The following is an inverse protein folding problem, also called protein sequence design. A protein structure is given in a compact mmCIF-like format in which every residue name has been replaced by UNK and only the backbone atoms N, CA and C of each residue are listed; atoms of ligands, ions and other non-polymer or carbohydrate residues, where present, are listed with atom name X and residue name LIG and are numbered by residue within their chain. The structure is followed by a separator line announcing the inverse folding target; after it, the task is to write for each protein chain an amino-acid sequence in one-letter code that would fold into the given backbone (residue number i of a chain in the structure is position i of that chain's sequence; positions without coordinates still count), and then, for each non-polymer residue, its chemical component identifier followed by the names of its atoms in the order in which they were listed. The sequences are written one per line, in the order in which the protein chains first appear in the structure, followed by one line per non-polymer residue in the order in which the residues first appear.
data_IF_954991469097
#
_entry.id   IF_954991469097
#
_cell.length_a   1.000
_cell.length_b   1.000
_cell.length_c   1.000
_cell.angle_alpha   90.00
_cell.angle_beta   90.00
_cell.angle_gamma   90.00
#
_symmetry.space_group_name_H-M   'P 1'
#
loop_
_entity.id
_entity.type
_entity.pdbx_description
1 polymer ?
#
# COMPACT_ATOMS: atom_id res chain seq x y z
N UNK A 1 -14.78 25.16 -8.70
CA UNK A 1 -15.36 24.07 -8.06
C UNK A 1 -14.30 23.07 -7.60
N UNK A 2 -13.90 22.54 -6.32
CA UNK A 2 -13.43 21.53 -6.37
C UNK A 2 -13.25 20.11 -7.15
N UNK A 3 -12.39 19.37 -8.03
CA UNK A 3 -12.33 18.46 -9.06
C UNK A 3 -11.64 17.57 -8.44
N UNK A 4 -11.81 15.70 -8.23
CA UNK A 4 -11.44 14.70 -8.51
C UNK A 4 -11.60 14.02 -9.31
N UNK A 5 -10.22 13.42 -9.70
CA UNK A 5 -9.88 12.25 -10.97
C UNK A 5 -9.68 10.95 -9.20
N UNK A 6 -10.65 10.32 -9.71
CA UNK A 6 -10.02 8.69 -8.62
C UNK A 6 -9.51 7.70 -9.52
N UNK A 7 -8.28 7.32 -8.90
CA UNK A 7 -7.62 6.31 -9.33
C UNK A 7 -7.62 4.69 -8.91
N UNK A 8 -7.85 3.99 -9.58
CA UNK A 8 -8.14 2.47 -9.10
C UNK A 8 -7.79 1.71 -10.28
N UNK A 9 -6.58 1.20 -9.96
CA UNK A 9 -5.58 -0.20 -10.75
C UNK A 9 -6.78 -1.09 -10.39
N UNK A 10 -7.01 -2.01 -11.29
CA UNK A 10 -7.71 -3.19 -11.13
C UNK A 10 -7.46 -4.17 -12.25
N UNK A 11 -6.99 -5.69 -11.49
CA UNK A 11 -6.87 -6.97 -11.92
C UNK A 11 -7.57 -8.51 -11.82
N UNK A 12 -8.51 -8.71 -12.19
CA UNK A 12 -9.03 -9.82 -11.70
C UNK A 12 -10.12 -9.54 -10.93
N UNK A 13 -11.18 -8.58 -10.79
CA UNK A 13 -11.58 -8.37 -9.66
C UNK A 13 -13.35 -7.77 -10.36
N UNK A 14 -13.61 -8.78 -11.14
CA UNK A 14 -15.21 -8.55 -11.89
C UNK A 14 -15.74 -9.21 -10.97
N UNK A 15 -15.98 -9.81 -10.17
CA UNK A 15 -16.86 -10.49 -8.64
C UNK A 15 -16.80 -9.27 -7.25
N UNK A 16 -15.82 -8.01 -7.41
CA UNK A 16 -15.93 -7.38 -6.46
C UNK A 16 -16.10 -5.97 -6.93
N UNK A 17 -16.13 -5.68 -8.16
CA UNK A 17 -16.08 -4.30 -8.79
C UNK A 17 -17.32 -3.57 -8.76
N UNK A 18 -18.65 -4.84 -8.84
CA UNK A 18 -20.18 -3.84 -8.56
C UNK A 18 -20.32 -3.63 -7.35
N UNK A 19 -19.73 -4.13 -6.37
CA UNK A 19 -20.12 -3.72 -4.90
C UNK A 19 -19.30 -1.89 -4.90
N UNK A 20 -18.13 -2.08 -5.36
CA UNK A 20 -17.15 -0.67 -5.31
C UNK A 20 -17.64 0.27 -6.14
N UNK A 21 -18.09 0.17 -7.60
CA UNK A 21 -18.87 1.02 -8.52
C UNK A 21 -20.28 1.37 -7.85
N UNK A 22 -21.19 0.58 -7.41
CA UNK A 22 -22.02 0.82 -6.62
C UNK A 22 -21.95 2.02 -5.35
N UNK A 23 -20.78 1.51 -4.31
CA UNK A 23 -20.59 2.55 -3.32
C UNK A 23 -20.12 3.90 -4.11
N UNK A 24 -19.73 4.17 -5.14
CA UNK A 24 -18.82 5.48 -5.73
C UNK A 24 -20.19 5.93 -6.48
N UNK A 25 -20.84 5.28 -7.45
CA UNK A 25 -21.81 5.86 -7.70
C UNK A 25 -22.69 6.81 -6.50
N UNK A 26 -23.13 6.08 -5.24
CA UNK A 26 -23.50 6.60 -4.24
C UNK A 26 -22.95 7.85 -3.32
N UNK A 27 -21.46 8.32 -3.54
CA UNK A 27 -21.04 9.11 -2.82
C UNK A 27 -22.05 10.50 -3.16
N UNK A 28 -21.56 11.14 -1.71
CA UNK A 28 -22.26 12.14 -1.44
C UNK A 28 -22.12 13.70 -2.16
N UNK A 29 -20.80 13.53 -2.34
CA UNK A 29 -19.43 14.75 -3.40
C UNK A 29 -19.86 13.59 -5.08
N UNK A 30 -20.41 14.84 -6.04
CA UNK A 30 -20.60 14.70 -7.19
C UNK A 30 -19.43 14.51 -8.40
N UNK A 31 -18.80 15.93 -8.16
CA UNK A 31 -17.86 16.12 -9.01
C UNK A 31 -16.42 15.50 -9.15
N UNK A 32 -16.65 14.35 -9.50
CA UNK A 32 -15.43 13.39 -9.83
C UNK A 32 -15.86 12.57 -10.74
N UNK A 33 -14.25 12.30 -12.00
CA UNK A 33 -14.32 11.02 -12.17
C UNK A 33 -13.08 9.91 -11.73
N UNK A 34 -13.29 8.77 -12.91
CA UNK A 34 -13.31 7.61 -12.08
C UNK A 34 -11.83 7.23 -13.48
N UNK A 35 -10.84 7.18 -13.17
CA UNK A 35 -9.76 6.35 -14.09
C UNK A 35 -9.35 5.01 -13.32
N UNK A 36 -9.73 3.78 -14.38
CA UNK A 36 -9.65 2.68 -14.07
C UNK A 36 -8.45 2.41 -14.67
N UNK A 37 -7.44 2.03 -14.20
CA UNK A 37 -6.18 1.51 -15.03
C UNK A 37 -6.20 -0.15 -14.93
N UNK A 38 -6.37 -0.72 -15.93
CA UNK A 38 -6.86 -2.31 -15.83
C UNK A 38 -5.99 -2.83 -16.48
N UNK A 39 -5.36 -3.94 -16.19
CA UNK A 39 -4.71 -5.11 -16.51
C UNK A 39 -5.69 -5.97 -17.30
N UNK A 40 -5.19 -6.22 -18.89
CA UNK A 40 -6.19 -7.13 -19.39
C UNK A 40 -6.44 -8.45 -18.71
N UNK A 41 -7.39 -8.97 -18.96
CA UNK A 41 -8.06 -10.59 -18.19
C UNK A 41 -9.44 -10.91 -18.68
N UNK A 42 -9.40 -12.03 -18.54
CA UNK A 42 -10.59 -12.68 -19.37
C UNK A 42 -11.75 -13.04 -18.44
N UNK A 43 -12.07 -12.18 -16.82
CA UNK A 43 -12.78 -12.42 -16.30
C UNK A 43 -13.90 -11.56 -16.45
N UNK A 44 -13.90 -10.90 -17.28
CA UNK A 44 -16.09 -10.06 -17.18
C UNK A 44 -15.44 -8.41 -16.70
N UNK A 45 -14.58 -8.22 -15.97
CA UNK A 45 -13.85 -6.82 -15.94
C UNK A 45 -14.17 -5.90 -16.53
N UNK A 46 -13.34 -5.58 -18.00
CA UNK A 46 -13.50 -4.43 -18.77
C UNK A 46 -15.29 -4.53 -19.22
N UNK A 47 -15.95 -5.43 -19.79
CA UNK A 47 -17.68 -5.60 -19.82
C UNK A 47 -18.52 -4.61 -18.64
N UNK A 48 -17.90 -4.85 -17.18
CA UNK A 48 -18.35 -4.75 -16.19
C UNK A 48 -18.55 -3.01 -15.86
N UNK A 49 -17.18 -2.80 -16.24
CA UNK A 49 -16.73 -1.31 -16.84
C UNK A 49 -17.21 -0.05 -17.82
N UNK A 50 -17.59 -0.89 -19.04
CA UNK A 50 -18.19 -0.61 -19.89
C UNK A 50 -19.70 -0.61 -19.64
N UNK A 51 -20.03 -1.01 -19.01
CA UNK A 51 -21.48 -1.18 -18.18
C UNK A 51 -21.86 0.04 -17.65
N UNK A 52 -21.00 0.23 -16.13
CA UNK A 52 -20.72 1.36 -15.52
C UNK A 52 -20.75 2.48 -15.93
N UNK A 53 -20.02 2.90 -16.93
CA UNK A 53 -19.56 4.30 -17.96
C UNK A 53 -21.29 4.95 -18.23
N UNK A 54 -22.09 4.29 -18.08
CA UNK A 54 -23.55 4.58 -18.34
C UNK A 54 -23.96 5.65 -16.77
N UNK A 55 -23.65 5.43 -15.75
CA UNK A 55 -23.57 5.93 -14.88
C UNK A 55 -22.66 6.79 -14.35
N UNK A 56 -21.78 6.38 -14.29
CA UNK A 56 -20.45 7.25 -13.74
C UNK A 56 -19.26 7.24 -14.74
N UNK A 57 -18.32 8.74 -14.97
CA UNK A 57 -17.96 9.26 -15.95
C UNK A 57 -16.36 8.23 -15.51
N UNK A 58 -16.14 7.74 -16.38
CA UNK A 58 -15.19 6.62 -16.16
C UNK A 58 -14.01 6.62 -17.77
N UNK A 59 -12.66 6.75 -16.77
CA UNK A 59 -11.93 6.42 -18.04
C UNK A 59 -11.35 5.13 -18.23
N UNK A 60 -10.99 4.48 -19.10
CA UNK A 60 -10.00 2.82 -18.74
C UNK A 60 -8.88 3.20 -19.59
N UNK A 61 -8.02 2.98 -18.74
CA UNK A 61 -6.52 2.96 -19.26
C UNK A 61 -5.84 1.91 -19.13
N UNK A 62 -5.96 0.72 -20.15
CA UNK A 62 -5.37 -0.47 -20.20
C UNK A 62 -4.11 -0.35 -19.49
N UNK A 63 -3.21 -1.43 -18.89
CA UNK A 63 -1.62 -1.39 -18.46
C UNK A 63 -1.34 -2.76 -19.11
N UNK A 64 -0.36 -2.89 -20.42
CA UNK A 64 0.13 -3.55 -20.48
C UNK A 64 1.12 -4.85 -19.93
N UNK A 65 2.24 -3.81 -19.45
CA UNK A 65 3.23 -3.55 -18.74
C UNK A 65 3.53 -3.36 -17.37
N UNK A 66 4.24 -3.85 -15.99
CA UNK A 66 4.33 -3.09 -15.25
C UNK A 66 3.99 -3.50 -13.97
N UNK A 67 4.30 -2.90 -12.76
CA UNK A 67 3.37 -3.16 -11.25
C UNK A 67 2.17 -1.98 -10.98
N UNK A 68 1.76 -2.26 -9.76
CA UNK A 68 0.82 -1.67 -9.17
C UNK A 68 1.07 -0.74 -9.40
N UNK A 69 2.57 -0.19 -8.74
CA UNK A 69 2.57 1.45 -8.74
C UNK A 69 2.74 1.90 -9.88
N UNK A 70 3.57 1.53 -10.82
CA UNK A 70 3.34 2.25 -11.98
C UNK A 70 1.55 2.21 -12.82
N UNK A 71 0.47 1.41 -12.44
CA UNK A 71 -0.84 1.59 -12.66
C UNK A 71 -1.05 2.67 -11.90
N UNK A 72 -1.06 2.95 -10.45
CA UNK A 72 -1.20 3.99 -9.79
C UNK A 72 -0.87 5.78 -10.45
N UNK A 73 0.51 5.46 -11.08
CA UNK A 73 1.28 6.44 -12.04
C UNK A 73 0.78 6.88 -13.28
N UNK A 74 0.26 5.99 -13.93
CA UNK A 74 -0.42 6.10 -15.06
C UNK A 74 -1.68 6.52 -15.13
N UNK A 75 -2.87 6.00 -13.61
CA UNK A 75 -3.73 6.83 -13.42
C UNK A 75 -3.70 8.19 -13.10
N UNK A 76 -2.54 8.53 -12.36
CA UNK A 76 -2.36 10.02 -11.88
C UNK A 76 -1.70 10.88 -13.20
N UNK A 77 -1.05 10.57 -13.68
CA UNK A 77 -0.56 11.06 -15.02
C UNK A 77 -1.85 11.35 -16.17
N UNK A 78 -2.76 10.23 -16.05
CA UNK A 78 -4.15 11.35 -17.05
C UNK A 78 -5.31 11.83 -16.07
N UNK A 79 -4.51 11.67 -14.95
CA UNK A 79 -6.14 12.69 -13.91
C UNK A 79 -6.04 14.15 -13.94
N UNK A 80 -6.79 14.95 -14.48
CA UNK A 80 -7.11 16.13 -14.51
C UNK A 80 -7.75 17.15 -13.16
N UNK A 81 -8.00 16.36 -12.11
CA UNK A 81 -8.93 16.64 -10.88
C UNK A 81 -7.75 17.80 -10.28
N UNK A 82 -8.08 18.35 -9.65
CA UNK A 82 -7.66 19.37 -8.70
C UNK A 82 -6.79 18.40 -7.00
N UNK A 83 -7.61 16.98 -7.03
CA UNK A 83 -6.98 16.21 -5.59
C UNK A 83 -7.10 14.97 -7.21
N UNK A 84 -6.47 14.27 -6.82
CA UNK A 84 -6.23 12.78 -7.01
C UNK A 84 -6.27 11.72 -5.66
N UNK A 85 -7.23 11.07 -5.60
CA UNK A 85 -7.31 10.15 -4.85
C UNK A 85 -7.26 8.90 -5.48
N UNK A 86 -6.30 7.89 -4.79
CA UNK A 86 -6.07 6.55 -5.54
C UNK A 86 -7.27 5.85 -3.95
N UNK A 87 -7.55 4.92 -4.55
CA UNK A 87 -8.36 3.62 -3.75
C UNK A 87 -7.98 2.04 -4.59
N UNK A 88 -8.10 1.55 -3.85
CA UNK A 88 -7.50 -0.12 -3.91
C UNK A 88 -9.00 -0.63 -4.91
N UNK A 89 -8.92 -1.76 -5.42
CA UNK A 89 -10.36 -2.16 -5.97
C UNK A 89 -10.69 -3.31 -5.41
N UNK A 90 -10.15 -3.44 -4.12
CA UNK A 90 -11.13 -3.85 -3.08
C UNK A 90 -11.43 -3.60 -1.20
N UNK A 91 -10.92 -1.81 -1.64
CA UNK A 91 -11.31 -0.96 -1.07
C UNK A 91 -12.90 0.16 -0.84
N UNK A 92 -13.88 -0.53 -0.34
CA UNK A 92 -14.96 0.07 -0.34
C UNK A 92 -15.61 1.49 0.48
N UNK A 93 -15.42 2.40 -0.52
CA UNK A 93 -15.54 4.12 0.35
C UNK A 93 -17.15 4.06 1.04
N UNK A 94 -16.59 4.67 2.27
CA UNK A 94 -17.98 5.34 2.86
C UNK A 94 -18.52 6.22 1.82
N UNK A 95 -20.02 6.27 2.10
CA UNK A 95 -20.74 7.25 1.47
C UNK A 95 -20.69 8.76 1.29
N UNK A 96 -20.15 9.30 2.37
CA UNK A 96 -19.17 10.47 2.30
C UNK A 96 -17.78 10.60 2.30
N UNK A 97 -17.05 9.85 1.88
CA UNK A 97 -15.53 9.57 1.80
C UNK A 97 -14.88 10.30 0.75
N UNK A 98 -15.48 10.83 -0.46
CA UNK A 98 -15.09 12.46 -1.03
C UNK A 98 -15.56 13.69 -0.20
N UNK A 99 -16.41 13.98 0.55
CA UNK A 99 -16.53 14.78 1.08
C UNK A 99 -16.48 15.07 1.94
N UNK A 100 -15.94 13.76 3.12
CA UNK A 100 -14.54 14.53 4.17
C UNK A 100 -13.28 14.85 3.70
N UNK A 101 -13.00 14.04 2.46
CA UNK A 101 -11.44 13.76 2.02
C UNK A 101 -11.46 15.63 1.35
N UNK A 102 -12.65 16.42 0.88
CA UNK A 102 -12.62 17.96 0.60
C UNK A 102 -12.71 18.72 1.80
N UNK A 103 -13.20 18.38 2.66
CA UNK A 103 -13.24 19.07 4.44
C UNK A 103 -11.79 19.01 5.03
N UNK A 104 -11.30 18.24 4.29
CA UNK A 104 -9.64 18.06 5.25
C UNK A 104 -9.02 18.48 4.44
N UNK A 105 -8.67 18.79 2.99
CA UNK A 105 -7.97 20.25 2.24
C UNK A 105 -8.44 21.60 2.04
N UNK A 106 -9.31 22.02 3.22
CA UNK A 106 -9.79 22.91 3.48
C UNK A 106 -8.82 24.06 4.30
N UNK A 107 -7.78 23.32 5.01
CA UNK A 107 -6.54 23.76 5.38
C UNK A 107 -5.67 23.60 4.28
N UNK A 108 -5.32 24.89 4.13
CA UNK A 108 -4.01 25.32 2.90
C UNK A 108 -3.47 24.28 3.08
N UNK A 109 -2.37 24.13 4.20
CA UNK A 109 -1.41 23.45 4.47
C UNK A 109 -1.01 22.16 4.25
N UNK A 110 -2.42 21.51 4.55
CA UNK A 110 -2.23 20.32 3.87
C UNK A 110 -2.46 19.79 2.19
N UNK A 111 -1.63 18.95 1.84
CA UNK A 111 -1.56 18.65 0.77
C UNK A 111 -1.74 16.77 0.58
N UNK A 112 -1.72 16.22 1.60
CA UNK A 112 -2.19 15.17 1.70
C UNK A 112 -2.97 14.54 2.34
N UNK A 113 -4.00 13.51 1.92
CA UNK A 113 -5.04 12.77 2.98
C UNK A 113 -4.91 11.60 2.86
N UNK A 114 -5.06 11.06 4.19
CA UNK A 114 -5.16 9.69 4.10
C UNK A 114 -6.69 9.16 5.33
N UNK A 115 -6.92 8.22 5.50
CA UNK A 115 -8.57 7.91 6.33
C UNK A 115 -7.99 6.74 7.10
N UNK A 116 -9.65 6.36 7.49
CA UNK A 116 -9.17 4.76 8.24
C UNK A 116 -9.92 3.82 7.61
N UNK A 117 -9.19 2.73 7.66
CA UNK A 117 -9.63 1.44 7.07
C UNK A 117 -10.00 0.35 8.07
N UNK A 118 -11.32 -0.08 7.60
CA UNK A 118 -11.86 -1.28 8.51
C UNK A 118 -11.67 -2.36 7.05
N UNK A 119 -11.29 -3.43 8.45
CA UNK A 119 -11.41 -5.08 7.54
C UNK A 119 -12.69 -5.62 7.48
N UNK A 120 -13.05 -6.10 5.74
CA UNK A 120 -13.92 -6.64 6.54
C UNK A 120 -14.28 -7.75 5.43
N UNK A 121 -15.09 -8.30 5.50
CA UNK A 121 -15.69 -9.93 4.70
C UNK A 121 -16.66 -9.40 4.08
N UNK A 122 -16.46 -9.90 2.72
CA UNK A 122 -17.53 -9.96 1.37
C UNK A 122 -18.32 -11.15 1.54
N UNK A 123 -19.53 -11.38 2.09
CA UNK A 123 -20.28 -12.62 2.07
C UNK A 123 -21.93 -12.37 1.64
N UNK A 124 -22.07 -13.24 0.42
CA UNK A 124 -23.50 -12.89 -0.23
C UNK A 124 -23.52 -11.50 -0.53
N UNK A 125 -22.81 -10.98 -1.24
CA UNK A 125 -22.82 -9.04 -1.11
C UNK A 125 -23.06 -8.04 0.02
N UNK A 126 -22.60 -8.54 1.06
CA UNK A 126 -22.86 -7.74 2.25
C UNK A 126 -21.71 -7.51 2.99
N UNK A 127 -21.57 -6.39 3.23
CA UNK A 127 -19.70 -6.70 4.05
C UNK A 127 -20.13 -6.85 5.09
N UNK A 128 -19.29 -7.45 6.12
CA UNK A 128 -19.30 -7.91 7.25
C UNK A 128 -17.89 -7.04 8.28
N UNK A 129 -17.88 -6.34 9.23
CA UNK A 129 -16.94 -5.63 9.74
C UNK A 129 -16.56 -6.87 10.67
N UNK A 130 -14.88 -7.46 10.42
CA UNK A 130 -14.43 -7.84 11.86
C UNK A 130 -13.89 -7.05 12.39
N UNK A 131 -14.24 -7.70 13.55
CA UNK A 131 -14.06 -7.26 14.82
C UNK A 131 -12.16 -7.51 15.32
N UNK A 132 -11.93 -6.78 16.16
CA UNK A 132 -10.15 -6.79 16.51
C UNK A 132 -9.94 -8.39 16.93
N UNK A 133 -10.68 -9.00 17.29
CA UNK A 133 -10.03 -10.67 18.09
C UNK A 133 -10.67 -10.93 16.66
N UNK A 134 -11.42 -10.72 15.99
CA UNK A 134 -11.31 -11.84 14.45
C UNK A 134 -10.47 -11.56 13.69
N UNK A 135 -9.49 -10.57 13.80
CA UNK A 135 -8.37 -10.16 12.87
C UNK A 135 -7.09 -11.29 13.29
N UNK A 136 -6.46 -11.59 12.42
CA UNK A 136 -4.99 -12.68 12.79
C UNK A 136 -4.07 -11.61 13.37
N UNK A 137 -3.62 -11.84 14.74
CA UNK A 137 -2.73 -11.50 15.40
C UNK A 137 -1.49 -11.20 14.61
N UNK A 138 -1.18 -11.70 13.34
CA UNK A 138 -0.11 -11.07 12.63
C UNK A 138 -0.80 -10.10 11.92
N UNK A 139 -1.98 -9.23 11.96
CA UNK A 139 -2.12 -8.24 11.26
C UNK A 139 -1.65 -7.13 12.52
N UNK A 140 -0.99 -7.32 13.75
CA UNK A 140 -0.46 -6.29 14.82
C UNK A 140 0.90 -6.44 14.78
N UNK A 141 1.32 -5.62 13.30
CA UNK A 141 2.88 -5.73 13.15
C UNK A 141 3.07 -5.01 14.38
N UNK A 142 2.50 -3.93 15.02
CA UNK A 142 3.61 -2.93 16.36
C UNK A 142 4.28 -3.44 16.74
N UNK A 143 4.40 -4.63 17.43
CA UNK A 143 5.70 -5.17 18.09
C UNK A 143 7.09 -4.65 17.04
N UNK A 144 6.92 -4.32 15.65
CA UNK A 144 8.12 -3.85 15.12
C UNK A 144 8.66 -1.86 15.21
N UNK A 145 8.03 -1.48 15.87
CA UNK A 145 7.96 -0.25 16.08
C UNK A 145 9.10 -0.11 17.22
N UNK A 146 9.07 -0.72 18.04
CA UNK A 146 10.24 -1.26 18.97
C UNK A 146 11.83 -0.95 18.09
N UNK A 147 12.26 -1.25 17.22
CA UNK A 147 13.40 -1.80 16.63
C UNK A 147 14.15 -0.49 15.51
N UNK A 148 13.89 0.60 15.88
CA UNK A 148 14.35 1.90 15.27
C UNK A 148 13.71 3.02 15.82
N UNK A 149 14.38 4.12 15.61
CA UNK A 149 14.06 5.61 15.65
C UNK A 149 13.29 6.00 14.44
N UNK A 150 11.90 7.15 14.56
CA UNK A 150 11.43 7.17 13.85
C UNK A 150 12.52 8.58 13.32
N UNK A 151 12.56 8.39 11.56
CA UNK A 151 13.25 9.27 10.73
C UNK A 151 12.70 10.92 11.56
N UNK A 152 13.87 11.46 11.48
CA UNK A 152 13.64 13.23 12.25
C UNK A 152 12.64 13.70 11.65
N UNK A 153 11.99 14.48 12.19
CA UNK A 153 10.68 15.12 11.76
C UNK A 153 9.44 14.53 12.02
N UNK A 154 9.30 13.01 12.04
CA UNK A 154 8.55 12.08 12.09
C UNK A 154 7.70 11.88 13.35
N UNK A 155 8.51 12.31 14.64
CA UNK A 155 8.17 12.15 15.97
C UNK A 155 7.13 11.99 16.16
N UNK A 156 6.10 12.65 15.96
CA UNK A 156 4.41 13.41 15.97
C UNK A 156 3.76 12.68 14.96
N UNK A 157 4.16 12.07 14.18
CA UNK A 157 3.29 11.10 13.16
C UNK A 157 2.62 10.09 13.71
N UNK A 158 1.58 9.78 12.83
CA UNK A 158 0.74 8.44 13.47
C UNK A 158 1.14 7.79 13.11
N UNK A 159 1.52 7.38 11.99
CA UNK A 159 2.47 6.66 10.98
C UNK A 159 3.98 6.80 10.63
N UNK A 160 4.70 6.54 11.08
CA UNK A 160 6.41 6.52 10.77
C UNK A 160 7.14 5.63 9.90
N UNK A 161 8.51 6.59 9.56
CA UNK A 161 9.19 5.51 8.48
C UNK A 161 10.50 5.47 10.09
N UNK A 162 11.14 4.05 10.37
CA UNK A 162 12.49 3.78 11.66
C UNK A 162 13.52 4.34 10.38
N UNK A 163 14.23 3.97 11.40
CA UNK A 163 15.73 4.74 10.22
C UNK A 163 16.18 3.29 10.28
N UNK A 164 15.66 2.12 10.61
CA UNK A 164 15.77 0.98 9.95
C UNK A 164 15.32 0.72 8.70
N UNK A 165 14.12 1.59 8.45
CA UNK A 165 13.45 1.88 7.36
C UNK A 165 12.06 0.68 7.00
N UNK A 166 11.69 0.42 8.72
CA UNK A 166 10.58 -0.53 8.68
C UNK A 166 9.45 1.04 9.08
N UNK A 167 7.91 0.56 8.55
CA UNK A 167 7.19 1.83 8.49
C UNK A 167 6.07 0.85 9.40
N UNK A 168 5.67 2.08 10.33
CA UNK A 168 4.90 1.60 11.59
C UNK A 168 3.91 2.39 12.19
N UNK A 169 2.87 2.37 12.84
CA UNK A 169 1.96 3.27 13.55
C UNK A 169 2.29 3.42 14.60
N UNK A 170 1.79 4.45 15.52
CA UNK A 170 1.75 4.81 16.86
C UNK A 170 0.52 4.70 17.33
N UNK A 171 0.43 4.01 18.50
CA UNK A 171 -0.25 4.13 19.31
C UNK A 171 -1.47 3.28 18.90
N UNK A 172 -2.16 1.95 19.59
CA UNK A 172 -3.89 1.49 18.96
C UNK A 172 -3.77 0.80 17.62
N UNK A 173 -4.15 0.03 17.66
CA UNK A 173 -4.65 -0.69 16.26
C UNK A 173 -4.39 -0.10 15.05
N UNK A 174 -4.27 -0.24 13.78
CA UNK A 174 -4.85 0.56 12.90
C UNK A 174 -6.44 0.72 12.76
N UNK A 175 -7.12 -0.23 13.54
CA UNK A 175 -8.79 -0.06 13.81
C UNK A 175 -9.07 0.78 14.68
N UNK A 176 -8.12 0.84 15.32
CA UNK A 176 -8.98 2.12 16.60
C UNK A 176 -9.36 3.08 16.18
N UNK A 177 -11.25 2.98 16.90
CA UNK A 177 -11.86 3.93 16.71
C UNK A 177 -12.08 5.20 17.51
N UNK A 178 -11.18 5.12 18.52
CA UNK A 178 -11.26 6.28 19.30
C UNK A 178 -10.03 7.21 18.78
N UNK A 179 -10.07 8.11 17.55
CA UNK A 179 -9.07 8.73 17.30
C UNK A 179 -9.55 10.29 16.36
N UNK A 180 -8.97 11.12 16.86
CA UNK A 180 -9.12 12.85 16.37
C UNK A 180 -8.11 12.91 15.10
N UNK A 181 -8.06 14.00 14.37
CA UNK A 181 -7.01 14.19 13.37
C UNK A 181 -5.40 14.55 13.60
N UNK A 182 -4.86 13.84 12.84
CA UNK A 182 -3.62 14.00 13.27
C UNK A 182 -2.49 13.61 12.38
N UNK A 183 -1.13 14.09 12.40
CA UNK A 183 -0.45 14.49 11.25
C UNK A 183 -0.24 13.10 10.94
N UNK A 184 0.04 12.92 9.57
CA UNK A 184 0.16 11.13 9.13
C UNK A 184 1.25 11.28 7.84
N UNK A 185 2.05 10.39 7.36
CA UNK A 185 2.27 9.93 5.93
C UNK A 185 1.19 9.38 5.25
N UNK A 186 1.09 9.56 3.84
CA UNK A 186 0.51 8.84 3.17
C UNK A 186 -0.12 7.24 3.16
N UNK A 187 -1.01 6.44 3.03
CA UNK A 187 -1.09 5.28 3.28
C UNK A 187 -2.65 4.66 2.40
N UNK A 188 -1.84 4.03 1.80
CA UNK A 188 -2.84 2.70 1.40
C UNK A 188 -4.58 2.26 1.95
N UNK A 189 -5.68 1.85 2.15
CA UNK A 189 -5.38 1.84 0.63
C UNK A 189 -6.84 3.06 0.15
N UNK A 190 -6.47 4.18 0.54
CA UNK A 190 -7.18 5.01 0.33
C UNK A 190 -6.21 5.81 0.85
N UNK A 191 -6.24 7.17 0.10
CA UNK A 191 -5.50 8.24 -0.24
C UNK A 191 -5.29 8.98 -1.06
N UNK A 192 -5.33 11.16 -0.81
CA UNK A 192 -5.31 11.86 -1.70
C UNK A 192 -5.05 13.08 -1.54
N UNK A 193 -4.10 13.46 -2.67
CA UNK A 193 -3.00 14.28 -3.05
C UNK A 193 -3.59 15.32 -3.90
N UNK A 194 -2.99 16.77 -3.65
CA UNK A 194 -3.77 17.94 -4.37
C UNK A 194 -2.24 17.40 -5.93
N UNK A 195 -3.31 17.51 -6.90
CA UNK A 195 -2.78 17.35 -8.30
C UNK A 195 -1.75 18.01 -8.61
N UNK A 196 -1.42 19.36 -8.29
CA UNK A 196 -0.33 19.92 -8.77
C UNK A 196 0.76 19.45 -7.85
N UNK A 197 0.50 19.51 -6.71
CA UNK A 197 2.12 18.59 -5.72
C UNK A 197 2.07 17.12 -6.29
N UNK A 198 1.18 16.32 -6.54
CA UNK A 198 1.55 15.00 -7.14
C UNK A 198 2.13 15.27 -8.27
N UNK A 199 1.92 16.06 -9.40
CA UNK A 199 2.64 15.68 -10.65
C UNK A 199 4.04 16.65 -10.97
N UNK A 200 4.53 17.02 -9.33
CA UNK A 200 5.83 17.60 -9.41
C UNK A 200 6.81 16.18 -8.71
N UNK A 201 6.08 15.27 -8.07
CA UNK A 201 7.24 14.38 -7.87
C UNK A 201 6.98 13.47 -8.92
N UNK A 202 8.19 12.66 -8.59
CA UNK A 202 9.23 11.73 -9.54
C UNK A 202 9.77 10.82 -8.27
N UNK A 203 8.41 9.27 -8.30
CA UNK A 203 8.93 7.75 -7.53
C UNK A 203 9.78 7.15 -8.51
N UNK A 204 10.67 6.36 -7.70
CA UNK A 204 11.67 5.16 -8.61
C UNK A 204 10.35 4.03 -8.89
N UNK A 205 10.75 3.77 -10.61
CA UNK A 205 9.98 2.76 -11.53
C UNK A 205 10.08 1.44 -11.13
N UNK A 206 11.40 1.54 -10.01
CA UNK A 206 11.67 -0.18 -9.80
C UNK A 206 10.94 -0.62 -8.51
N UNK A 207 9.79 -1.10 -8.66
CA UNK A 207 9.23 -1.48 -7.69
C UNK A 207 8.87 -3.38 -7.75
N UNK A 208 8.97 -4.08 -6.98
CA UNK A 208 8.57 -5.35 -6.94
C UNK A 208 7.12 -5.78 -6.84
N UNK A 209 6.75 -5.38 -5.50
CA UNK A 209 5.51 -5.16 -4.90
C UNK A 209 4.72 -3.58 -4.28
N UNK A 210 5.55 -2.41 -4.33
CA UNK A 210 5.45 -1.33 -4.17
C UNK A 210 5.23 -1.64 -2.34
N UNK A 211 5.82 -2.03 -1.97
CA UNK A 211 5.64 -1.98 -0.83
C UNK A 211 6.20 -0.82 0.08
N UNK A 212 5.08 -0.15 0.91
CA UNK A 212 4.98 1.02 1.44
C UNK A 212 5.21 1.99 0.70
N UNK A 213 5.23 2.27 -0.76
CA UNK A 213 5.21 3.19 -1.62
C UNK A 213 4.40 4.35 -0.82
N UNK A 214 3.20 4.20 -0.90
CA UNK A 214 2.22 5.64 -0.38
C UNK A 214 3.08 6.45 0.74
N UNK A 215 3.90 5.39 1.61
CA UNK A 215 4.57 5.93 2.94
C UNK A 215 5.53 7.14 2.26
N UNK A 216 6.15 6.14 1.52
CA UNK A 216 7.76 6.78 0.67
C UNK A 216 7.05 8.31 0.24
N UNK A 217 6.31 7.90 -0.87
CA UNK A 217 5.34 9.62 -1.33
C UNK A 217 5.67 10.33 -0.52
N UNK A 218 4.36 9.80 0.49
CA UNK A 218 4.35 11.11 2.00
C UNK A 218 5.55 11.20 2.35
N UNK A 219 6.30 10.56 2.39
CA UNK A 219 7.92 11.39 3.08
C UNK A 219 8.18 12.34 2.17
N UNK A 220 8.25 11.63 0.71
CA UNK A 220 8.94 12.77 -0.27
C UNK A 220 8.23 14.12 -0.67
N UNK A 221 7.03 14.27 -0.24
CA UNK A 221 5.80 15.23 -0.38
C UNK A 221 6.31 16.23 1.35
N UNK A 222 6.22 15.31 2.39
CA UNK A 222 6.56 16.15 3.69
C UNK A 222 7.88 16.95 3.68
N UNK A 223 9.48 15.83 2.95
CA UNK A 223 10.59 16.77 3.00
C UNK A 223 10.48 18.18 1.74
N UNK A 224 9.56 18.19 1.15
CA UNK A 224 9.32 19.39 0.58
C UNK A 224 8.36 20.37 1.34
N UNK A 225 8.41 20.17 2.43
CA UNK A 225 7.36 21.13 3.88
C UNK A 225 6.21 21.24 3.59
N UNK A 226 5.40 20.14 2.67
CA UNK A 226 4.09 19.99 2.97
C UNK A 226 3.30 19.10 3.67
N UNK A 227 2.49 19.54 4.46
CA UNK A 227 1.39 18.83 5.46
C UNK A 227 0.68 17.72 4.88
N UNK A 228 0.77 16.84 5.64
CA UNK A 228 -0.56 15.73 5.47
C UNK A 228 -1.32 15.35 6.62
N UNK A 229 -2.15 14.80 6.48
CA UNK A 229 -3.46 14.36 7.40
C UNK A 229 -3.83 13.27 7.48
N UNK A 230 -4.13 12.58 8.73
CA UNK A 230 -4.86 11.64 9.03
C UNK A 230 -6.50 12.18 9.51
N UNK A 231 -7.31 11.58 8.83
CA UNK A 231 -8.76 11.85 8.83
C UNK A 231 -10.02 11.09 9.04
N UNK A 232 -9.98 10.49 10.17
CA UNK A 232 -10.93 9.44 10.77
C UNK A 232 -12.21 9.50 10.19
N UNK A 233 -12.72 10.35 9.27
CA UNK A 233 -13.95 10.34 9.09
C UNK A 233 -13.91 10.27 7.42
N UNK A 234 -12.47 9.77 6.97
CA UNK A 234 -12.38 9.55 5.45
C UNK A 234 -11.78 8.12 5.64
N UNK A 235 -13.12 7.10 5.36
CA UNK A 235 -13.28 5.78 5.68
C UNK A 235 -13.52 4.60 4.73
N UNK A 236 -13.05 3.71 4.71
CA UNK A 236 -13.33 2.84 3.38
C UNK A 236 -13.48 1.50 4.11
N UNK A 237 -14.36 0.28 3.34
CA UNK A 237 -14.14 -0.73 4.22
C UNK A 237 -13.39 -1.90 3.33
N UNK A 238 -12.42 -2.07 3.39
CA UNK A 238 -10.88 -3.36 2.94
C UNK A 238 -11.67 -4.71 2.76
N UNK A 239 -11.39 -5.10 1.90
CA UNK A 239 -11.84 -6.90 1.71
C UNK A 239 -10.32 -7.17 1.86
N UNK A 240 -10.62 -8.20 3.17
CA UNK A 240 -9.77 -9.25 3.73
C UNK A 240 -9.75 -10.53 2.46
N UNK A 241 -8.90 -10.41 1.62
CA UNK A 241 -8.40 -12.07 1.05
C UNK A 241 -8.21 -12.47 1.59
N UNK A 242 -8.45 -14.04 2.46
CA UNK A 242 -7.47 -14.99 2.96
C UNK A 242 -6.43 -15.90 2.01
N UNK A 243 -5.97 -15.46 0.68
CA UNK A 243 -5.41 -16.46 -0.13
C UNK A 243 -4.43 -15.15 -0.83
N UNK A 244 -3.90 -14.06 -0.66
CA UNK A 244 -3.46 -12.84 -1.57
C UNK A 244 -2.59 -11.67 -1.03
N UNK A 245 -2.38 -12.07 0.12
CA UNK A 245 -1.39 -11.25 1.31
C UNK A 245 0.01 -11.89 1.83
N UNK A 246 0.82 -10.99 1.50
CA UNK A 246 1.96 -11.35 1.65
C UNK A 246 2.13 -11.52 3.80
N UNK A 247 0.75 -11.26 4.13
CA UNK A 247 -0.10 -11.29 5.37
C UNK A 247 -0.63 -12.35 5.67
N UNK A 248 -0.74 -13.18 4.73
CA UNK A 248 -1.60 -14.45 5.09
C UNK A 248 -1.02 -15.48 6.08
N UNK A 249 -1.27 -15.37 7.43
CA UNK A 249 -0.98 -16.07 8.20
C UNK A 249 -1.16 -17.69 8.12
N UNK A 250 -2.34 -17.76 7.58
CA UNK A 250 -2.44 -19.47 7.08
C UNK A 250 -1.50 -19.99 6.31
N UNK A 251 -1.30 -19.32 5.02
CA UNK A 251 -0.87 -19.26 3.83
C UNK A 251 -0.05 -18.58 3.29
N UNK A 252 0.84 -18.41 3.87
CA UNK A 252 2.17 -17.31 3.06
C UNK A 252 2.14 -17.84 1.88
N UNK A 253 2.80 -16.56 1.37
CA UNK A 253 3.39 -16.14 0.02
C UNK A 253 4.93 -16.18 0.01
N UNK A 254 5.67 -16.80 0.17
CA UNK A 254 7.42 -16.90 0.40
C UNK A 254 7.70 -15.95 -0.85
N UNK A 255 7.58 -15.74 -1.86
CA UNK A 255 7.88 -14.77 -2.58
C UNK A 255 7.49 -13.03 -2.49
N UNK A 256 6.22 -13.22 -2.16
CA UNK A 256 5.96 -11.42 -1.18
C UNK A 256 6.71 -11.18 -0.23
N UNK A 257 7.07 -11.95 0.49
CA UNK A 257 7.72 -11.73 2.07
C UNK A 257 9.29 -11.71 1.30
N UNK A 258 9.85 -12.66 0.79
CA UNK A 258 11.61 -11.99 -0.11
C UNK A 258 11.10 -10.42 -0.80
N UNK A 259 9.92 -10.41 -1.71
CA UNK A 259 9.93 -9.05 -2.50
C UNK A 259 9.96 -7.85 -1.18
N UNK A 260 9.41 -7.79 -0.17
CA UNK A 260 9.27 -7.01 0.87
C UNK A 260 10.77 -6.49 1.49
N UNK A 261 11.28 -7.76 1.79
CA UNK A 261 12.53 -7.06 2.37
C UNK A 261 13.55 -6.99 1.37
N UNK A 262 13.76 -7.21 0.01
CA UNK A 262 14.47 -7.11 -0.99
C UNK A 262 14.00 -5.48 -1.35
N UNK A 263 12.81 -4.84 -1.10
CA UNK A 263 12.58 -3.39 -1.52
C UNK A 263 13.02 -2.66 -0.52
N UNK A 264 12.31 -2.82 0.96
CA UNK A 264 13.12 -2.47 1.91
C UNK A 264 14.39 -2.39 2.06
N UNK A 265 15.46 -3.17 1.65
CA UNK A 265 16.60 -3.06 1.65
C UNK A 265 17.06 -2.29 0.55
N UNK A 266 16.84 -2.32 -0.49
CA UNK A 266 16.71 -1.58 -2.12
C UNK A 266 16.63 -0.14 -1.73
N UNK A 267 15.83 0.47 -1.47
CA UNK A 267 15.09 1.81 -0.96
C UNK A 267 15.60 2.45 0.22
N UNK A 268 16.20 1.61 0.83
CA UNK A 268 17.38 2.33 1.64
C UNK A 268 18.78 2.45 1.56
N UNK A 269 19.39 0.88 1.02
CA UNK A 269 20.92 1.92 0.09
C UNK A 269 20.89 2.42 -0.73
N UNK A 270 20.16 2.62 -1.85
CA UNK A 270 19.81 3.08 -2.93
C UNK A 270 19.50 4.93 -2.97
N UNK A 271 19.99 5.29 -1.83
CA UNK A 271 19.80 6.76 -1.63
C UNK A 271 18.35 7.19 -1.52
N UNK A 272 17.60 6.83 -1.05
CA UNK A 272 15.91 7.37 -1.06
C UNK A 272 16.35 8.46 0.26
N UNK A 273 16.93 8.04 1.27
CA UNK A 273 17.01 8.59 2.57
C UNK A 273 18.37 8.58 3.01
N UNK A 274 19.53 9.63 3.30
CA UNK A 274 20.87 9.15 4.26
C UNK A 274 20.65 9.14 5.77
N UNK A 275 19.44 9.38 5.98
CA UNK A 275 18.82 9.05 7.84
C UNK A 275 18.62 7.42 8.03
N UNK A 276 18.51 6.63 6.71
CA UNK A 276 18.39 5.37 6.82
C UNK A 276 19.86 4.08 7.22
N UNK A 277 19.50 3.85 8.25
CA UNK A 277 20.92 3.10 9.04
C UNK A 277 20.90 1.71 8.30
N UNK A 278 22.13 1.51 7.91
CA UNK A 278 22.38 -0.16 7.46
C UNK A 278 22.50 -1.33 8.91
N UNK A 279 23.20 -0.44 9.83
CA UNK A 279 23.62 -1.22 11.51
C UNK A 279 22.24 -1.25 12.08
N UNK A 280 21.24 -0.08 11.92
CA UNK A 280 19.94 0.03 12.31
C UNK A 280 19.25 -0.93 11.72
N UNK A 281 19.30 -1.40 10.35
CA UNK A 281 18.17 -2.58 9.48
C UNK A 281 18.78 -3.60 9.66
N UNK A 282 20.11 -3.92 10.01
CA UNK A 282 21.05 -5.59 10.79
C UNK A 282 20.27 -6.00 12.21
N UNK A 283 20.45 -4.88 12.97
CA UNK A 283 19.77 -5.23 13.68
C UNK A 283 18.37 -5.63 14.18
N UNK A 284 17.80 -4.44 13.50
CA UNK A 284 16.20 -5.26 13.21
C UNK A 284 15.99 -6.43 12.24
N UNK A 285 16.40 -7.02 11.65
CA UNK A 285 16.75 -7.89 10.66
C UNK A 285 16.86 -9.22 12.03
N UNK A 286 17.89 -9.21 12.77
CA UNK A 286 18.30 -10.14 13.84
C UNK A 286 17.02 -10.12 14.87
N UNK A 287 16.77 -8.99 15.36
CA UNK A 287 15.68 -9.39 16.35
C UNK A 287 14.30 -9.60 15.75
N UNK A 288 13.69 -9.33 14.60
CA UNK A 288 12.81 -9.75 13.74
C UNK A 288 12.50 -11.55 13.27
N UNK A 289 14.43 -12.15 13.12
CA UNK A 289 14.37 -13.45 13.20
C UNK A 289 14.24 -14.07 14.25
N UNK A 290 14.62 -13.56 15.18
CA UNK A 290 14.81 -13.91 16.66
C UNK A 290 13.74 -14.23 17.23
N UNK A 291 12.48 -13.22 16.77
CA UNK A 291 10.96 -12.90 17.46
C UNK A 291 10.41 -14.08 16.33
N UNK A 292 10.38 -14.36 14.98
CA UNK A 292 10.07 -15.65 14.32
C UNK A 292 10.40 -16.66 15.05
N UNK A 293 11.49 -17.28 15.36
CA UNK A 293 11.88 -18.32 15.73
C UNK A 293 11.25 -18.68 17.09
N UNK A 294 11.35 -18.02 17.92
CA UNK A 294 10.62 -17.78 19.16
C UNK A 294 9.38 -18.22 19.34
N UNK A 295 8.15 -17.95 18.15
CA UNK A 295 7.09 -18.25 17.73
C UNK A 295 6.87 -18.90 16.27
N UNK A 296 7.80 -20.00 16.35
CA UNK A 296 7.44 -21.23 14.81
C UNK A 296 6.63 -22.27 15.28
N UNK A 297 6.29 -22.55 17.46
CA UNK A 297 5.41 -22.89 17.44
C UNK A 297 4.16 -23.06 17.12
N UNK A 298 3.81 -21.50 17.12
CA UNK A 298 2.61 -21.57 16.72
C UNK A 298 1.97 -21.17 15.57
N UNK A 299 3.01 -21.34 14.33
CA UNK A 299 2.99 -21.27 13.14
C UNK A 299 4.05 -21.34 12.30
N UNK A 300 4.75 -22.99 12.40
CA UNK A 300 6.19 -22.81 11.77
C UNK A 300 6.03 -22.66 10.64
N UNK A 301 5.09 -22.91 9.37
CA UNK A 301 5.13 -22.75 8.05
C UNK A 301 5.37 -20.88 7.89
N UNK A 302 4.54 -20.32 8.58
CA UNK A 302 4.77 -18.78 8.39
C UNK A 302 5.83 -18.04 9.07
N UNK A 303 6.61 -18.63 10.19
CA UNK A 303 7.55 -18.22 11.02
C UNK A 303 8.52 -18.40 10.32
N UNK A 304 9.05 -19.49 9.59
CA UNK A 304 9.96 -20.38 8.89
C UNK A 304 10.20 -19.19 7.89
N UNK A 305 8.94 -18.95 6.98
CA UNK A 305 8.79 -18.16 5.66
C UNK A 305 9.45 -16.59 6.20
N UNK A 306 8.99 -16.51 6.79
CA UNK A 306 9.43 -14.74 7.57
C UNK A 306 10.99 -14.93 7.98
N UNK A 307 11.85 -16.11 8.67
CA UNK A 307 13.19 -16.10 8.23
C UNK A 307 13.85 -15.77 6.92
N UNK A 308 13.41 -16.82 6.51
CA UNK A 308 13.79 -17.46 4.62
C UNK A 308 13.63 -15.91 3.67
N UNK A 309 12.65 -14.60 4.54
CA UNK A 309 12.13 -13.61 3.85
C UNK A 309 13.60 -12.71 4.07
N UNK A 310 13.66 -12.40 5.27
CA UNK A 310 14.49 -11.46 6.02
C UNK A 310 15.78 -12.12 5.30
N UNK A 311 16.47 -13.77 5.15
CA UNK A 311 17.82 -13.97 4.54
C UNK A 311 17.66 -13.29 2.91
N UNK A 312 17.26 -13.94 2.34
CA UNK A 312 17.10 -13.95 0.65
C UNK A 312 16.39 -13.22 0.02
N UNK A 313 15.72 -12.44 0.73
CA UNK A 313 14.79 -11.01 0.38
C UNK A 313 16.72 -9.54 0.75
N UNK A 314 17.66 -9.80 1.42
CA UNK A 314 18.46 -8.64 1.94
C UNK A 314 19.38 -9.14 0.67
N UNK A 315 19.51 -10.68 0.18
CA UNK A 315 20.35 -11.27 -1.07
C UNK A 315 19.90 -10.34 -2.06
N UNK A 316 19.17 -10.41 -2.24
CA UNK A 316 17.97 -10.23 -3.50
C UNK A 316 18.39 -8.72 -3.98
N UNK A 317 17.69 -7.62 -2.69
CA UNK A 317 18.16 -6.30 -2.36
C UNK A 317 19.27 -6.30 -2.37
N UNK A 318 20.46 -6.75 -1.89
CA UNK A 318 21.91 -6.64 -2.21
C UNK A 318 22.38 -5.96 -3.15
N UNK A 319 22.41 -7.45 -4.26
CA UNK A 319 22.00 -7.67 -5.39
C UNK A 319 21.54 -6.61 -6.30
N UNK A 320 20.48 -6.03 -6.35
CA UNK A 320 19.58 -5.10 -7.12
C UNK A 320 20.34 -3.52 -6.42
N UNK A 321 20.62 -3.60 -5.49
CA UNK A 321 21.84 -2.10 -5.20
C UNK A 321 23.24 -2.44 -5.98
N UNK A 322 23.79 -3.11 -6.19
CA UNK A 322 24.67 -3.41 -6.78
C UNK A 322 24.65 -3.64 -8.59
N UNK A 323 23.86 -4.08 -9.05
CA UNK A 323 23.69 -3.92 -10.30
C UNK A 323 23.61 -2.29 -10.73
N UNK A 324 22.27 -1.96 -9.90
CA UNK A 324 22.02 -0.35 -10.51
C UNK A 324 23.23 0.61 -10.08
N UNK A 325 24.08 0.06 -9.45
CA UNK A 325 25.11 0.78 -8.91
C UNK A 325 26.09 1.28 -9.89
N UNK A 326 26.22 -0.18 -10.59
CA UNK A 326 27.19 -0.37 -12.07
C UNK A 326 26.50 -0.45 -12.94
N UNK A 327 25.76 0.29 -13.17
CA UNK A 327 24.44 0.10 -14.23
C UNK A 327 24.71 -1.03 -14.86
N UNK A 328 24.21 -1.96 -14.99
CA UNK A 328 23.92 -2.94 -14.77
C UNK A 328 22.57 -3.85 -15.14
N UNK A 329 21.98 -4.01 -16.19
CA UNK A 329 20.81 -4.67 -16.24
C UNK A 329 20.51 -5.40 -15.48
N UNK A 330 18.86 -5.57 -14.23
CA UNK A 330 19.13 -6.31 -13.51
C UNK A 330 17.41 -6.41 -12.81
N UNK A 331 16.33 -7.62 -12.74
CA UNK A 331 15.45 -7.44 -12.46
C UNK A 331 15.15 -8.50 -10.91
N UNK A 332 15.05 -7.89 -9.94
CA UNK A 332 15.12 -8.69 -8.65
C UNK A 332 13.84 -10.02 -9.13
N UNK A 333 13.00 -9.62 -9.46
CA UNK A 333 11.62 -10.88 -10.63
C UNK A 333 12.54 -11.83 -10.78
N UNK A 334 13.28 -11.76 -11.11
CA UNK A 334 14.47 -13.29 -12.05
C UNK A 334 14.64 -14.05 -11.09
N UNK A 335 15.09 -13.57 -10.05
CA UNK A 335 15.37 -14.29 -9.14
C UNK A 335 14.71 -14.75 -7.91
N UNK A 336 13.68 -14.19 -7.88
CA UNK A 336 12.09 -14.25 -7.04
C UNK A 336 11.45 -16.13 -7.51
N UNK A 337 11.80 -15.83 -9.33
CA UNK A 337 10.97 -16.94 -10.20
C UNK A 337 11.80 -18.24 -9.84
N UNK A 338 13.17 -17.94 -9.95
CA UNK A 338 13.89 -19.26 -9.93
C UNK A 338 13.77 -19.79 -8.81
N UNK A 339 13.68 -19.20 -7.23
CA UNK A 339 13.62 -19.61 -5.86
C UNK A 339 12.01 -20.48 -6.31
N UNK A 340 11.31 -20.07 -6.65
CA UNK A 340 10.24 -20.77 -6.72
C UNK A 340 10.18 -22.05 -7.25
N UNK A 341 10.65 -21.89 -8.58
CA UNK A 341 10.72 -23.04 -9.79
C UNK A 341 11.80 -24.66 -9.20
N UNK A 342 12.71 -24.17 -7.99
CA UNK A 342 13.54 -25.15 -7.47
C UNK A 342 12.64 -25.82 -6.34
N UNK A 343 11.56 -25.14 -5.53
CA UNK A 343 10.72 -25.58 -4.55
C UNK A 343 9.78 -26.57 -5.23
N UNK A 344 9.28 -26.42 -6.43
CA UNK A 344 8.07 -27.21 -7.08
C UNK A 344 8.82 -28.67 -7.65
N UNK A 345 10.03 -28.41 -7.87
CA UNK A 345 10.79 -29.65 -8.41
C UNK A 345 11.35 -30.77 -6.95
N UNK A 346 11.18 -30.02 -6.01
CA UNK A 346 11.67 -30.75 -4.83
C UNK A 346 10.84 -31.76 -3.55
N UNK A 347 9.24 -31.63 -4.43
CA UNK A 347 8.02 -32.30 -4.38
C UNK A 347 7.76 -33.61 -5.19
#
# INVERSE_FOLDING_TARGET
MTTFSVVIPTYKRAQILPVMLSALKNQTFKDFDLIMVVKPSDDGTEELLKQASNSLKITVIPQQDGHIVDAYFLGAKNSTGDIVAFLDDDAIPAQDWLMETVKAFQNQNVVGVTGDQYPVILNGGKLHILQEHEIPSVLSHYEFALWGRPLRGLENFKNSIANSGIVYERGNNAYSRKRGSAKALLRGPSMAIKGDVLRGICLPSDWILGCAWEMMLGWQIWKQGYGMVYNPKVKVYHIVHGRTSSRDFLNPRTDLLWAVEAEMLFYRLYGVEPELSLTSKLVSDIVRAAHSLKHMKENSKYYLRKVEGIFFGNIIGAKWVIYKTLNVPYSPLVDLKRFQKSKSNAK
#
